data_IF_299739687131
#
_entry.id   IF_299739687131
#
_cell.length_a   1.000
_cell.length_b   1.000
_cell.length_c   1.000
_cell.angle_alpha   90.00
_cell.angle_beta   90.00
_cell.angle_gamma   90.00
#
_symmetry.space_group_name_H-M   'P 1'
#
loop_
_entity.id
_entity.type
_entity.pdbx_description
1 polymer ?
#
# COMPACT_ATOMS: atom_id res chain seq x y z
N UNK A 1 -73.24 -8.12 10.08
CA UNK A 1 -74.48 -8.12 8.41
C UNK A 1 -75.24 -7.33 8.72
N UNK A 2 -75.33 -6.02 8.03
CA UNK A 2 -76.78 -4.60 8.19
C UNK A 2 -77.39 -5.16 7.16
N UNK A 3 -78.89 -5.38 7.03
CA UNK A 3 -79.84 -5.86 6.52
C UNK A 3 -80.58 -4.34 6.07
N UNK A 4 -80.39 -3.58 5.09
CA UNK A 4 -81.78 -2.61 4.43
C UNK A 4 -83.04 -3.19 4.30
N UNK A 5 -84.29 -3.31 5.41
CA UNK A 5 -85.12 -3.91 4.66
C UNK A 5 -85.69 -3.74 3.05
N UNK A 6 -85.85 -1.72 3.20
CA UNK A 6 -86.53 -1.18 2.26
C UNK A 6 -86.11 -1.56 1.02
N UNK A 7 -84.75 -1.68 0.80
CA UNK A 7 -84.08 -1.40 -0.40
C UNK A 7 -83.53 -2.87 -0.75
N UNK A 8 -83.74 -4.45 0.06
CA UNK A 8 -83.84 -5.38 -0.05
C UNK A 8 -81.97 -5.82 -0.23
N UNK A 9 -80.95 -4.42 0.16
CA UNK A 9 -79.60 -5.05 -0.35
C UNK A 9 -79.10 -5.40 1.91
N UNK A 10 -77.86 -6.16 1.08
CA UNK A 10 -77.31 -6.18 1.71
C UNK A 10 -75.58 -6.38 2.17
N UNK A 11 -75.35 -5.40 3.07
CA UNK A 11 -73.67 -5.07 2.94
C UNK A 11 -73.19 -6.09 3.96
N UNK A 12 -72.06 -6.63 3.08
CA UNK A 12 -71.03 -7.12 3.88
C UNK A 12 -69.21 -6.60 4.24
N UNK A 13 -69.01 -6.22 4.84
CA UNK A 13 -68.11 -5.05 5.87
C UNK A 13 -66.75 -6.62 6.09
N UNK A 14 -65.86 -6.49 4.99
CA UNK A 14 -64.55 -7.51 5.24
C UNK A 14 -63.60 -6.63 5.93
N UNK A 15 -63.62 -6.37 7.30
CA UNK A 15 -61.62 -5.97 7.65
C UNK A 15 -60.96 -6.96 7.80
N UNK A 16 -59.37 -6.45 7.15
CA UNK A 16 -58.47 -6.86 7.77
C UNK A 16 -57.75 -7.16 8.81
N UNK A 17 -57.46 -7.66 9.92
CA UNK A 17 -56.70 -7.54 11.53
C UNK A 17 -55.82 -6.63 11.04
N UNK A 18 -55.70 -6.12 12.28
CA UNK A 18 -53.75 -5.13 11.96
C UNK A 18 -52.79 -5.88 12.03
N UNK A 19 -52.89 -7.16 12.64
CA UNK A 19 -51.57 -8.53 12.44
C UNK A 19 -52.31 -9.59 11.80
N UNK A 20 -51.21 -9.19 10.85
CA UNK A 20 -51.56 -10.60 9.75
C UNK A 20 -50.58 -11.78 10.00
N UNK A 21 -51.18 -12.71 11.04
CA UNK A 21 -50.12 -14.13 11.86
C UNK A 21 -50.51 -14.98 10.49
N UNK A 22 -49.66 -15.89 10.47
CA UNK A 22 -49.75 -17.03 10.03
C UNK A 22 -49.00 -16.97 8.51
N UNK A 23 -48.80 -16.60 8.02
CA UNK A 23 -48.81 -16.12 6.80
C UNK A 23 -47.05 -16.86 6.24
N UNK A 24 -47.21 -17.46 5.77
CA UNK A 24 -46.17 -18.53 4.54
C UNK A 24 -45.15 -17.19 4.14
N UNK A 25 -46.03 -16.65 3.45
CA UNK A 25 -45.36 -15.68 2.34
C UNK A 25 -45.93 -14.27 1.90
N UNK A 26 -45.56 -12.94 1.76
CA UNK A 26 -46.16 -11.83 1.68
C UNK A 26 -45.23 -11.40 -0.01
N UNK A 27 -46.27 -11.16 -1.23
CA UNK A 27 -45.74 -11.11 -2.67
C UNK A 27 -45.78 -9.57 -2.41
N UNK A 28 -45.31 -8.71 -3.37
CA UNK A 28 -45.47 -7.41 -3.42
C UNK A 28 -45.16 -7.38 -5.21
N UNK A 29 -46.07 -7.17 -5.76
CA UNK A 29 -45.72 -7.14 -7.07
C UNK A 29 -45.68 -5.71 -7.94
N UNK A 30 -44.22 -6.01 -8.72
CA UNK A 30 -44.18 -4.57 -8.85
C UNK A 30 -45.55 -3.77 -9.72
N UNK A 31 -45.25 -2.28 -9.78
CA UNK A 31 -45.92 -1.32 -10.96
C UNK A 31 -46.73 -1.88 -11.59
N UNK A 32 -46.31 -2.65 -12.62
CA UNK A 32 -47.01 -3.57 -13.38
C UNK A 32 -47.95 -4.65 -13.36
N UNK A 33 -47.96 -4.83 -12.14
CA UNK A 33 -48.95 -5.97 -11.72
C UNK A 33 -49.07 -7.69 -12.18
N UNK A 34 -47.21 -7.77 -12.60
CA UNK A 34 -47.02 -9.09 -13.23
C UNK A 34 -45.94 -9.90 -12.48
N UNK A 35 -46.26 -10.82 -11.91
CA UNK A 35 -45.61 -11.37 -10.87
C UNK A 35 -44.37 -12.12 -11.07
N UNK A 36 -42.97 -11.61 -10.24
CA UNK A 36 -41.77 -11.66 -10.44
C UNK A 36 -41.31 -10.66 -11.35
N UNK A 37 -41.68 -9.83 -11.50
CA UNK A 37 -41.18 -8.19 -11.85
C UNK A 37 -41.49 -7.46 -10.87
N UNK A 38 -40.75 -6.55 -10.83
CA UNK A 38 -40.27 -5.04 -9.27
C UNK A 38 -41.16 -5.75 -8.16
N UNK A 39 -40.33 -5.77 -7.22
CA UNK A 39 -41.52 -6.44 -5.85
C UNK A 39 -40.51 -6.40 -4.99
N UNK A 40 -40.83 -6.34 -3.70
CA UNK A 40 -40.71 -6.82 -2.01
C UNK A 40 -41.35 -8.62 -2.10
N UNK A 41 -40.43 -9.55 -1.78
CA UNK A 41 -40.62 -11.02 -1.58
C UNK A 41 -40.03 -10.92 0.07
N UNK A 42 -40.98 -11.48 0.78
CA UNK A 42 -40.46 -11.92 2.45
C UNK A 42 -40.83 -13.40 2.38
N UNK A 43 -39.79 -13.93 2.81
CA UNK A 43 -40.06 -15.66 2.87
C UNK A 43 -39.68 -15.66 4.42
N UNK A 44 -40.55 -16.02 5.04
CA UNK A 44 -40.41 -16.71 6.35
C UNK A 44 -39.16 -18.41 6.61
N UNK A 45 -38.60 -18.30 7.88
CA UNK A 45 -38.23 -19.87 7.90
C UNK A 45 -39.44 -20.97 8.12
N UNK A 46 -39.35 -21.67 7.30
CA UNK A 46 -40.46 -22.65 7.15
C UNK A 46 -39.83 -23.94 7.96
N UNK A 47 -40.29 -24.62 9.19
CA UNK A 47 -39.59 -26.09 9.44
C UNK A 47 -41.29 -26.88 9.70
N UNK A 48 -41.12 -27.98 8.89
CA UNK A 48 -41.93 -28.77 9.70
C UNK A 48 -41.89 -29.18 11.14
N UNK A 49 -43.30 -29.22 11.92
CA UNK A 49 -42.81 -29.64 13.40
C UNK A 49 -42.90 -31.38 12.92
N UNK A 50 -42.22 -32.14 13.38
CA UNK A 50 -42.33 -33.52 13.60
C UNK A 50 -43.41 -33.52 14.78
N UNK A 51 -43.75 -35.04 14.21
CA UNK A 51 -45.16 -36.03 15.20
C UNK A 51 -43.58 -36.17 16.19
N UNK A 52 -44.78 -36.38 17.45
CA UNK A 52 -44.05 -36.71 18.48
C UNK A 52 -43.91 -38.02 18.61
N UNK A 53 -42.21 -37.71 18.91
CA UNK A 53 -41.28 -39.02 19.07
C UNK A 53 -40.61 -38.99 17.48
N UNK A 54 -40.50 -37.94 16.94
CA UNK A 54 -39.65 -37.87 15.25
C UNK A 54 -39.28 -36.39 15.58
N UNK A 55 -37.98 -36.36 15.18
CA UNK A 55 -37.22 -34.78 15.03
C UNK A 55 -38.07 -34.33 14.07
N UNK A 56 -38.33 -33.20 14.11
CA UNK A 56 -39.03 -32.02 13.18
C UNK A 56 -37.84 -31.51 11.93
N UNK A 57 -38.25 -31.42 10.75
CA UNK A 57 -37.28 -30.69 9.39
C UNK A 57 -36.80 -29.86 9.86
N UNK A 58 -35.44 -29.32 9.33
CA UNK A 58 -34.90 -28.10 9.83
C UNK A 58 -36.03 -27.23 8.91
N UNK A 59 -35.47 -25.51 9.57
CA UNK A 59 -36.34 -24.71 8.91
C UNK A 59 -35.56 -24.35 7.43
N UNK A 60 -36.40 -23.20 6.86
CA UNK A 60 -35.81 -23.03 5.84
C UNK A 60 -35.35 -21.49 6.15
N UNK A 61 -34.07 -21.25 5.16
CA UNK A 61 -33.03 -20.38 5.58
C UNK A 61 -34.65 -18.87 5.39
N UNK A 62 -34.39 -17.77 6.24
CA UNK A 62 -35.15 -16.66 5.72
C UNK A 62 -34.49 -15.64 4.77
N UNK A 63 -35.48 -14.93 3.76
CA UNK A 63 -35.14 -14.48 2.65
C UNK A 63 -35.85 -13.03 2.83
N UNK A 64 -35.36 -11.90 2.77
CA UNK A 64 -35.52 -10.53 1.80
C UNK A 64 -35.62 -10.48 0.41
N UNK A 65 -36.06 -10.26 -1.00
CA UNK A 65 -35.73 -10.16 -1.85
C UNK A 65 -36.51 -8.74 -2.36
N UNK A 66 -35.25 -8.15 -2.75
CA UNK A 66 -35.84 -6.83 -4.14
C UNK A 66 -35.47 -7.21 -5.13
N UNK A 67 -36.65 -7.37 -6.05
CA UNK A 67 -36.58 -8.31 -7.62
C UNK A 67 -36.54 -6.74 -7.98
N UNK A 68 -35.50 -6.50 -9.20
CA UNK A 68 -35.64 -5.79 -10.23
C UNK A 68 -36.58 -6.17 -11.63
N UNK A 69 -36.33 -4.94 -12.34
CA UNK A 69 -37.07 -5.29 -13.81
C UNK A 69 -37.02 -6.76 -14.71
N UNK A 70 -36.09 -7.31 -14.39
CA UNK A 70 -35.40 -8.89 -14.82
C UNK A 70 -36.51 -9.89 -14.40
N UNK A 71 -37.16 -9.80 -12.96
CA UNK A 71 -37.17 -10.77 -12.41
C UNK A 71 -36.62 -11.29 -10.87
N UNK A 72 -35.47 -11.01 -11.18
CA UNK A 72 -34.32 -11.43 -10.39
C UNK A 72 -33.63 -10.43 -9.36
N UNK A 73 -33.41 -10.86 -8.32
CA UNK A 73 -33.53 -10.32 -6.34
C UNK A 73 -31.84 -9.36 -7.26
N UNK A 74 -32.69 -7.82 -6.98
CA UNK A 74 -31.23 -6.99 -7.55
C UNK A 74 -30.45 -6.97 -5.91
N UNK A 75 -31.61 -6.36 -4.91
CA UNK A 75 -31.00 -6.75 -2.96
C UNK A 75 -31.69 -7.55 -2.91
N UNK A 76 -30.91 -8.33 -1.96
CA UNK A 76 -31.22 -10.09 -0.97
C UNK A 76 -31.02 -9.53 0.76
N UNK A 77 -32.02 -10.15 1.28
CA UNK A 77 -30.96 -9.93 2.62
C UNK A 77 -31.54 -11.29 3.31
N UNK A 78 -30.59 -12.31 3.55
CA UNK A 78 -30.68 -13.53 4.08
C UNK A 78 -30.05 -13.82 5.45
N UNK A 79 -30.77 -14.93 5.92
CA UNK A 79 -29.99 -15.53 7.32
C UNK A 79 -30.00 -16.61 7.17
N UNK A 80 -28.51 -17.19 7.12
CA UNK A 80 -28.32 -18.90 7.18
C UNK A 80 -27.24 -19.59 8.20
N UNK A 81 -27.49 -20.40 8.86
CA UNK A 81 -27.02 -20.71 9.89
C UNK A 81 -27.18 -19.60 11.12
N UNK A 82 -27.05 -18.81 11.14
CA UNK A 82 -26.80 -17.61 12.07
C UNK A 82 -26.10 -16.43 11.35
N UNK A 83 -25.12 -16.81 10.11
CA UNK A 83 -24.94 -15.61 9.71
C UNK A 83 -25.63 -14.91 8.61
N UNK A 84 -26.00 -13.60 8.98
CA UNK A 84 -26.60 -12.95 7.77
C UNK A 84 -26.22 -11.94 6.46
N UNK A 85 -26.47 -12.33 5.28
CA UNK A 85 -25.86 -11.90 4.16
C UNK A 85 -26.66 -10.78 3.74
N UNK A 86 -26.37 -9.79 2.72
CA UNK A 86 -27.05 -8.81 1.88
C UNK A 86 -26.17 -9.24 0.54
N UNK A 87 -27.07 -9.73 -0.33
CA UNK A 87 -26.84 -9.91 -1.67
C UNK A 87 -26.73 -8.74 -2.54
N UNK A 88 -26.08 -8.65 -3.11
CA UNK A 88 -26.32 -6.90 -4.78
C UNK A 88 -25.95 -7.75 -5.77
N UNK A 89 -26.61 -7.41 -6.66
CA UNK A 89 -26.91 -7.84 -8.45
C UNK A 89 -26.55 -6.60 -8.66
N UNK A 90 -25.04 -6.31 -9.70
CA UNK A 90 -25.16 -5.27 -10.29
C UNK A 90 -26.18 -5.17 -11.81
N UNK A 91 -26.10 -4.01 -12.33
CA UNK A 91 -26.87 -3.90 -13.45
C UNK A 91 -26.74 -4.74 -14.88
N UNK A 92 -28.01 -5.25 -15.34
CA UNK A 92 -27.28 -6.80 -16.40
C UNK A 92 -26.19 -6.12 -17.66
N UNK A 93 -25.97 -7.04 -18.39
CA UNK A 93 -24.75 -6.63 -19.57
C UNK A 93 -25.56 -7.06 -20.27
N UNK A 94 -24.74 -6.47 -21.77
CA UNK A 94 -25.28 -6.32 -22.75
C UNK A 94 -25.69 -7.83 -23.41
N UNK A 95 -26.92 -8.46 -24.03
CA UNK A 95 -27.29 -9.08 -24.32
C UNK A 95 -27.98 -10.28 -23.44
N UNK A 96 -27.98 -9.89 -22.29
CA UNK A 96 -29.05 -10.30 -21.35
C UNK A 96 -28.49 -10.87 -20.61
N UNK A 97 -27.40 -11.31 -20.71
CA UNK A 97 -26.61 -11.32 -19.72
C UNK A 97 -26.42 -10.79 -17.89
N UNK A 98 -26.12 -11.80 -17.01
CA UNK A 98 -26.24 -11.46 -15.97
C UNK A 98 -25.30 -10.37 -15.25
N UNK A 99 -25.91 -9.60 -14.81
CA UNK A 99 -24.96 -8.80 -13.73
C UNK A 99 -23.98 -9.11 -12.71
N UNK A 100 -22.83 -8.50 -12.80
CA UNK A 100 -21.73 -9.18 -11.33
C UNK A 100 -22.39 -8.78 -10.28
N UNK A 101 -22.41 -9.70 -9.29
CA UNK A 101 -23.19 -9.85 -7.94
C UNK A 101 -22.31 -10.27 -7.07
N UNK A 102 -22.13 -9.84 -5.72
CA UNK A 102 -21.48 -9.94 -4.72
C UNK A 102 -22.28 -10.85 -3.03
N UNK A 103 -21.85 -11.29 -2.05
CA UNK A 103 -22.45 -11.37 -1.08
C UNK A 103 -21.85 -10.64 0.08
N UNK A 104 -22.50 -9.99 0.98
CA UNK A 104 -21.36 -9.12 1.63
C UNK A 104 -21.95 -9.91 3.07
N UNK A 105 -21.28 -10.18 3.87
CA UNK A 105 -21.13 -10.22 5.52
C UNK A 105 -20.05 -10.22 6.33
N UNK A 106 -20.49 -10.35 7.68
CA UNK A 106 -19.21 -9.81 8.86
C UNK A 106 -18.57 -11.20 9.28
N UNK A 107 -17.27 -11.17 9.26
CA UNK A 107 -16.53 -12.57 9.48
C UNK A 107 -15.52 -11.74 10.50
N UNK A 108 -14.63 -12.65 11.29
CA UNK A 108 -13.32 -12.18 11.80
C UNK A 108 -12.53 -12.11 10.43
N UNK A 109 -11.80 -10.88 10.64
CA UNK A 109 -10.47 -10.31 9.44
C UNK A 109 -9.33 -11.19 9.58
N UNK A 110 -8.91 -11.36 8.70
CA UNK A 110 -7.25 -11.84 8.44
C UNK A 110 -6.48 -11.32 8.56
N UNK A 111 -6.78 -10.13 8.76
CA UNK A 111 -4.99 -9.06 9.28
C UNK A 111 -5.64 -7.97 10.24
N UNK A 112 -4.02 -8.20 10.63
CA UNK A 112 -4.35 -7.26 11.90
C UNK A 112 -4.25 -5.87 11.70
N UNK A 113 -4.94 -4.76 12.54
CA UNK A 113 -4.83 -3.96 12.39
C UNK A 113 -3.33 -2.69 12.36
N UNK A 114 -3.54 -1.72 12.47
CA UNK A 114 -2.11 -1.43 12.34
C UNK A 114 -1.97 -0.58 13.43
N UNK A 115 -2.77 0.28 14.33
CA UNK A 115 -3.01 0.19 15.75
C UNK A 115 -4.50 0.28 16.30
N UNK A 116 -4.83 -1.27 16.73
CA UNK A 116 -5.68 -1.54 17.48
C UNK A 116 -5.59 -0.77 18.47
N UNK A 117 -7.18 -0.44 19.08
CA UNK A 117 -7.53 0.19 20.62
C UNK A 117 -6.83 -0.75 21.96
N UNK A 118 -6.98 -0.19 22.61
CA UNK A 118 -6.11 -0.37 23.71
C UNK A 118 -7.12 -1.99 24.30
N UNK A 119 -8.14 -2.14 23.79
CA UNK A 119 -9.29 -2.97 24.65
C UNK A 119 -9.32 -4.50 23.24
N UNK A 120 -9.03 -3.94 22.33
CA UNK A 120 -9.27 -4.76 20.77
C UNK A 120 -8.41 -5.92 20.65
N UNK A 121 -8.72 -7.09 20.41
CA UNK A 121 -8.01 -7.99 19.85
C UNK A 121 -7.50 -7.94 18.65
N UNK A 122 -6.23 -8.10 18.00
CA UNK A 122 -5.71 -7.66 16.64
C UNK A 122 -6.78 -8.03 15.55
N UNK A 123 -8.18 -9.25 16.08
CA UNK A 123 -9.11 -9.58 15.05
C UNK A 123 -10.38 -8.68 15.62
N UNK A 124 -10.39 -7.45 14.48
CA UNK A 124 -11.75 -6.83 14.50
C UNK A 124 -12.99 -7.72 13.32
N UNK A 125 -13.79 -7.36 13.60
CA UNK A 125 -15.13 -7.82 13.07
C UNK A 125 -14.91 -6.91 11.65
N UNK A 126 -14.64 -8.08 10.06
CA UNK A 126 -14.91 -7.26 8.61
C UNK A 126 -16.24 -6.94 7.93
N UNK A 127 -16.29 -6.02 7.29
CA UNK A 127 -17.66 -6.25 6.58
C UNK A 127 -16.38 -7.41 5.43
N UNK A 128 -17.09 -7.93 5.29
CA UNK A 128 -16.62 -9.14 4.25
C UNK A 128 -17.28 -9.19 3.03
N UNK A 129 -16.98 -9.32 1.66
CA UNK A 129 -17.73 -9.23 0.37
C UNK A 129 -17.46 -11.00 -0.25
N UNK A 130 -17.68 -11.56 -0.84
CA UNK A 130 -17.37 -12.73 -2.07
C UNK A 130 -18.36 -12.30 -3.47
N UNK A 131 -17.54 -12.01 -4.28
CA UNK A 131 -17.68 -11.61 -5.56
C UNK A 131 -18.21 -13.36 -6.15
N UNK A 132 -19.13 -13.26 -7.39
CA UNK A 132 -19.36 -14.16 -7.96
C UNK A 132 -19.63 -14.02 -9.62
N UNK A 133 -20.04 -15.06 -10.35
CA UNK A 133 -19.88 -14.95 -11.43
C UNK A 133 -21.14 -14.89 -12.07
N UNK A 134 -20.93 -14.85 -13.25
CA UNK A 134 -22.57 -14.26 -13.92
C UNK A 134 -23.56 -15.49 -13.53
N UNK A 135 -23.49 -16.62 -13.02
CA UNK A 135 -24.20 -17.63 -12.78
C UNK A 135 -24.54 -17.69 -11.18
N UNK A 136 -24.37 -16.68 -10.74
CA UNK A 136 -24.32 -16.56 -9.39
C UNK A 136 -24.01 -16.97 -8.24
N UNK A 137 -22.67 -18.02 -8.71
CA UNK A 137 -21.87 -18.73 -8.07
C UNK A 137 -20.09 -17.91 -7.46
N UNK A 138 -20.22 -18.41 -6.51
CA UNK A 138 -18.73 -17.85 -6.31
C UNK A 138 -17.76 -17.99 -6.45
N UNK A 139 -17.16 -16.73 -6.75
CA UNK A 139 -15.80 -17.24 -7.12
C UNK A 139 -14.48 -17.58 -6.58
N UNK A 140 -13.88 -18.63 -7.01
CA UNK A 140 -13.47 -19.64 -6.57
C UNK A 140 -11.66 -19.10 -6.52
N UNK A 141 -10.73 -19.38 -5.78
CA UNK A 141 -8.95 -19.75 -5.35
C UNK A 141 -8.84 -20.85 -6.25
N UNK A 142 -7.40 -20.43 -6.34
CA UNK A 142 -6.76 -22.34 -6.94
C UNK A 142 -6.86 -23.28 -5.82
N UNK A 143 -7.31 -22.95 -4.51
CA UNK A 143 -7.39 -24.38 -3.86
C UNK A 143 -9.34 -24.72 -4.14
N UNK A 144 -10.07 -24.09 -4.50
CA UNK A 144 -11.60 -24.26 -4.72
C UNK A 144 -12.40 -23.66 -3.53
N UNK A 145 -11.69 -22.51 -2.99
CA UNK A 145 -12.42 -21.88 -1.58
C UNK A 145 -13.09 -20.53 -2.37
N UNK A 146 -14.03 -19.77 -1.30
CA UNK A 146 -15.10 -19.13 -2.12
C UNK A 146 -13.52 -17.40 -1.78
N UNK A 147 -13.25 -16.84 -3.06
CA UNK A 147 -12.83 -15.99 -2.80
C UNK A 147 -13.16 -14.86 -1.66
N UNK A 148 -12.89 -14.57 -0.78
CA UNK A 148 -13.14 -13.11 0.43
C UNK A 148 -12.58 -12.16 0.31
N UNK A 149 -12.98 -10.81 0.16
CA UNK A 149 -12.54 -9.79 0.69
C UNK A 149 -13.18 -8.59 1.34
N UNK A 150 -11.93 -8.79 2.21
CA UNK A 150 -12.18 -7.63 3.39
C UNK A 150 -12.24 -6.40 2.97
N UNK A 151 -13.18 -5.65 3.55
CA UNK A 151 -13.14 -3.82 3.53
C UNK A 151 -12.45 -3.37 4.21
N UNK A 152 -11.50 -2.97 3.81
CA UNK A 152 -10.78 -2.06 4.63
C UNK A 152 -11.27 -0.75 5.81
N UNK A 153 -10.93 -0.48 6.69
CA UNK A 153 -11.86 0.45 7.87
C UNK A 153 -10.26 1.31 8.22
N UNK A 154 -10.56 2.39 8.26
CA UNK A 154 -9.70 3.89 8.83
C UNK A 154 -8.50 3.27 9.61
N UNK A 155 -8.92 2.35 10.66
CA UNK A 155 -8.15 1.30 11.31
C UNK A 155 -6.47 0.58 10.69
N UNK A 156 -6.96 0.37 9.07
CA UNK A 156 -6.28 -0.63 8.56
C UNK A 156 -5.28 0.71 7.90
N UNK A 157 -4.18 0.42 7.40
CA UNK A 157 -3.00 0.97 7.38
C UNK A 157 -1.55 0.62 6.58
N UNK A 158 -0.96 1.30 6.62
CA UNK A 158 0.87 0.93 5.86
C UNK A 158 1.63 0.52 7.37
N UNK A 159 2.62 -0.21 7.53
CA UNK A 159 3.93 -0.29 7.90
C UNK A 159 4.93 -0.12 7.57
N UNK A 160 5.61 1.21 7.83
CA UNK A 160 6.81 1.36 7.37
C UNK A 160 7.86 1.24 8.54
N UNK A 161 9.55 0.19 8.36
CA UNK A 161 10.44 0.29 9.07
C UNK A 161 11.64 0.38 7.89
N UNK A 162 12.60 0.53 8.92
CA UNK A 162 13.73 0.84 8.24
C UNK A 162 15.11 -0.16 8.30
N UNK A 163 16.21 0.48 8.56
CA UNK A 163 17.45 -0.80 8.81
C UNK A 163 17.47 -1.80 9.97
N UNK A 164 16.37 -0.88 10.77
CA UNK A 164 16.45 -1.20 12.36
C UNK A 164 14.78 -2.08 12.35
N UNK A 165 14.84 -2.95 11.56
CA UNK A 165 13.74 -3.91 11.38
C UNK A 165 13.12 -4.00 12.45
N UNK A 166 13.84 -4.01 13.65
CA UNK A 166 12.47 -4.42 15.01
C UNK A 166 11.89 -2.74 15.65
N UNK A 167 11.86 -2.10 14.98
CA UNK A 167 10.65 -0.99 14.99
C UNK A 167 9.85 -0.71 13.52
N UNK A 168 8.93 -0.83 13.90
CA UNK A 168 7.36 -0.37 12.78
C UNK A 168 7.13 0.97 12.85
N UNK A 169 7.06 1.95 12.47
CA UNK A 169 6.08 3.12 12.37
C UNK A 169 4.51 2.78 11.57
N UNK A 170 4.06 2.32 12.21
CA UNK A 170 2.48 1.98 11.91
C UNK A 170 1.14 3.70 11.71
N UNK A 171 0.79 3.61 10.50
CA UNK A 171 0.17 4.54 10.20
C UNK A 171 -1.39 4.06 9.21
N UNK A 172 -2.47 4.39 10.23
CA UNK A 172 -3.53 4.54 9.64
C UNK A 172 -3.76 5.26 8.59
N UNK A 173 -4.85 4.36 7.80
CA UNK A 173 -5.20 5.22 6.43
C UNK A 173 -5.55 6.57 6.88
N UNK A 174 -5.42 7.61 6.13
CA UNK A 174 -5.40 9.06 6.31
C UNK A 174 -4.94 9.78 7.35
N UNK A 175 -3.72 8.91 7.95
CA UNK A 175 -2.52 9.32 8.22
C UNK A 175 -1.53 9.82 7.14
N UNK A 176 -0.81 11.00 8.22
CA UNK A 176 0.43 12.03 7.32
C UNK A 176 1.55 10.68 7.78
N UNK A 177 2.09 10.17 6.57
CA UNK A 177 3.67 9.58 6.85
C UNK A 177 5.01 11.05 6.42
N UNK A 178 5.55 11.03 7.37
CA UNK A 178 6.73 12.07 6.89
C UNK A 178 7.81 11.50 6.52
N UNK A 179 8.87 11.67 5.95
CA UNK A 179 10.15 11.16 5.35
C UNK A 179 11.55 12.58 5.50
N UNK A 180 11.66 12.59 6.36
CA UNK A 180 12.40 14.11 6.18
C UNK A 180 14.10 13.43 6.35
N UNK A 181 14.89 14.49 5.95
CA UNK A 181 16.28 14.55 5.86
C UNK A 181 16.68 15.02 7.86
N UNK A 182 17.80 13.79 7.72
CA UNK A 182 17.86 14.20 9.33
C UNK A 182 18.85 15.82 9.81
N UNK A 183 18.33 16.53 10.45
CA UNK A 183 18.74 17.84 10.39
C UNK A 183 18.44 19.17 9.99
N UNK A 184 17.32 18.69 8.72
CA UNK A 184 17.15 19.61 7.58
C UNK A 184 15.65 20.24 8.49
N UNK A 185 15.81 21.48 8.61
CA UNK A 185 14.97 22.46 8.95
C UNK A 185 13.88 22.79 7.55
N UNK A 186 12.64 23.15 7.72
CA UNK A 186 11.65 23.49 6.46
C UNK A 186 11.99 24.53 5.65
N UNK A 187 12.79 25.75 6.08
CA UNK A 187 13.19 26.60 5.78
C UNK A 187 14.49 26.32 4.80
N UNK A 188 15.40 25.58 5.53
CA UNK A 188 16.36 24.95 4.59
C UNK A 188 15.79 24.11 3.25
N UNK A 189 14.64 22.91 3.32
CA UNK A 189 14.48 22.20 2.80
C UNK A 189 13.65 22.85 1.35
N UNK A 190 12.73 24.16 1.59
CA UNK A 190 12.70 25.18 0.82
C UNK A 190 13.47 26.04 0.09
N UNK A 191 14.73 25.69 0.45
CA UNK A 191 15.36 26.68 -0.22
C UNK A 191 17.11 25.33 -1.01
N UNK A 192 16.57 23.90 -0.88
CA UNK A 192 17.74 22.65 -0.99
C UNK A 192 18.46 22.74 -2.44
N UNK A 193 19.68 22.95 -2.79
CA UNK A 193 19.76 22.95 -3.74
C UNK A 193 20.92 21.32 -4.09
N UNK A 194 20.13 21.08 -4.74
CA UNK A 194 20.59 19.36 -4.80
C UNK A 194 21.44 19.33 -6.38
N UNK A 195 22.44 18.66 -5.99
CA UNK A 195 23.30 17.75 -7.34
C UNK A 195 22.45 16.81 -8.20
N UNK A 196 22.20 16.76 -9.65
CA UNK A 196 21.13 15.61 -9.66
C UNK A 196 22.45 14.35 -10.25
N UNK A 197 21.61 13.22 -9.90
CA UNK A 197 21.83 11.75 -10.44
C UNK A 197 23.16 11.66 -8.88
N UNK A 198 23.30 12.01 -7.99
CA UNK A 198 23.94 11.56 -6.62
C UNK A 198 22.90 10.72 -5.96
N UNK A 199 21.88 10.85 -5.70
CA UNK A 199 20.80 10.23 -5.34
C UNK A 199 19.51 9.40 -5.49
N UNK A 200 19.27 7.75 -5.48
CA UNK A 200 18.57 7.52 -6.42
C UNK A 200 17.45 6.93 -5.61
N UNK A 201 16.42 6.20 -5.32
CA UNK A 201 15.49 5.51 -4.64
C UNK A 201 15.28 4.37 -5.79
N UNK A 202 15.43 3.07 -5.48
CA UNK A 202 15.26 1.82 -5.88
C UNK A 202 14.53 0.84 -5.28
N UNK A 203 13.21 0.57 -6.24
CA UNK A 203 12.58 -0.52 -6.09
C UNK A 203 13.08 -1.99 -6.37
N UNK A 204 12.90 -2.90 -5.41
CA UNK A 204 13.67 -4.18 -5.67
C UNK A 204 11.83 -4.88 -5.96
N UNK A 205 10.98 -4.52 -6.57
CA UNK A 205 9.87 -5.32 -7.06
C UNK A 205 8.76 -5.71 -5.96
N UNK A 206 8.86 -5.95 -4.93
CA UNK A 206 8.77 -6.58 -3.61
C UNK A 206 7.92 -5.58 -3.01
N UNK A 207 8.68 -5.16 -2.00
CA UNK A 207 7.96 -4.22 -0.29
C UNK A 207 9.24 -3.48 -0.06
N UNK A 208 10.48 -3.40 -0.87
CA UNK A 208 11.41 -2.87 -0.14
C UNK A 208 11.94 -1.25 -1.28
N UNK A 209 11.59 -0.21 -0.92
CA UNK A 209 12.54 1.38 -1.91
C UNK A 209 14.44 1.03 -1.01
N UNK A 210 15.27 0.94 -1.57
CA UNK A 210 16.38 1.58 -0.86
C UNK A 210 16.93 2.59 -1.79
N UNK A 211 17.26 3.46 -0.41
CA UNK A 211 18.01 4.87 -1.27
C UNK A 211 19.20 4.83 -1.31
N UNK A 212 19.40 5.00 -2.50
CA UNK A 212 21.26 4.69 -2.68
C UNK A 212 22.27 6.19 -2.94
N UNK A 213 23.39 5.93 -2.29
CA UNK A 213 23.97 7.05 -2.94
C UNK A 213 25.13 6.87 -3.90
N UNK A 214 25.00 7.56 -5.24
CA UNK A 214 26.07 7.28 -6.44
C UNK A 214 27.23 7.29 -5.79
N UNK A 215 28.39 6.67 -6.63
CA UNK A 215 29.46 6.05 -5.85
C UNK A 215 30.52 6.93 -6.85
N UNK A 216 30.07 7.65 -7.53
CA UNK A 216 30.60 8.68 -8.33
C UNK A 216 29.76 9.74 -7.77
N UNK A 217 30.13 10.93 -7.30
CA UNK A 217 29.37 12.17 -6.47
C UNK A 217 29.84 13.25 -7.30
N UNK A 218 28.89 14.04 -8.36
CA UNK A 218 29.21 14.89 -9.51
C UNK A 218 28.52 16.26 -9.21
N UNK A 219 28.91 17.61 -9.78
CA UNK A 219 28.54 18.61 -9.53
C UNK A 219 27.88 19.27 -7.87
N UNK A 220 29.21 18.93 -7.04
CA UNK A 220 29.31 19.28 -6.29
C UNK A 220 29.91 20.67 -5.82
N UNK A 221 29.89 21.43 -5.01
CA UNK A 221 30.12 23.04 -4.79
C UNK A 221 31.09 23.20 -4.69
N UNK A 222 31.42 22.03 -3.19
CA UNK A 222 32.03 21.88 -1.89
C UNK A 222 31.59 20.40 -1.26
N UNK A 223 32.86 20.22 -0.97
CA UNK A 223 32.51 19.00 0.11
C UNK A 223 33.86 19.69 1.26
N UNK A 224 32.39 19.98 2.50
CA UNK A 224 33.18 20.28 3.77
C UNK A 224 33.26 19.05 4.80
N UNK A 225 34.33 18.58 5.54
CA UNK A 225 34.52 17.60 6.22
C UNK A 225 36.30 17.95 7.17
N UNK A 226 36.06 17.29 8.39
CA UNK A 226 36.91 17.12 9.27
C UNK A 226 38.33 16.46 8.77
N UNK A 227 37.91 15.47 7.84
CA UNK A 227 39.30 14.48 7.34
C UNK A 227 38.49 13.89 6.33
N UNK A 228 39.54 13.34 5.10
CA UNK A 228 39.40 13.40 4.33
C UNK A 228 40.21 11.83 3.91
N UNK A 229 40.08 10.63 4.03
CA UNK A 229 40.87 9.12 3.59
C UNK A 229 40.61 8.79 2.23
N UNK A 230 41.48 8.76 1.66
CA UNK A 230 41.20 8.52 0.07
C UNK A 230 43.01 7.91 -0.15
N UNK A 231 42.90 7.17 -1.38
CA UNK A 231 43.60 6.71 -2.09
C UNK A 231 44.73 7.42 -2.76
N UNK A 232 43.94 8.45 -3.15
CA UNK A 232 44.93 9.48 -3.98
C UNK A 232 44.01 10.86 -4.14
N UNK A 233 44.34 11.90 -4.59
CA UNK A 233 43.45 13.14 -4.79
C UNK A 233 44.04 13.76 -5.79
N UNK A 234 43.00 13.87 -6.94
CA UNK A 234 43.36 13.56 -8.14
C UNK A 234 42.81 15.93 -8.11
N UNK A 235 43.71 16.04 -8.50
CA UNK A 235 43.12 17.75 -9.04
C UNK A 235 43.35 18.57 -10.53
N UNK A 236 42.44 18.38 -10.83
CA UNK A 236 42.22 19.27 -12.45
C UNK A 236 41.58 20.82 -12.82
N UNK A 237 42.99 21.24 -14.09
CA UNK A 237 42.70 22.55 -14.01
C UNK A 237 41.50 23.06 -15.17
N UNK A 238 41.36 24.10 -15.22
CA UNK A 238 40.37 24.53 -16.58
C UNK A 238 40.52 23.78 -17.69
N UNK A 239 41.97 23.43 -17.94
CA UNK A 239 41.63 22.95 -19.67
C UNK A 239 41.83 21.44 -19.56
N UNK A 240 41.59 20.58 -18.03
CA UNK A 240 41.30 19.24 -18.03
C UNK A 240 42.58 18.39 -17.48
N UNK A 241 43.47 18.76 -17.57
CA UNK A 241 44.90 18.63 -16.70
C UNK A 241 44.62 17.99 -15.50
N UNK A 242 45.33 16.92 -15.25
CA UNK A 242 45.57 16.28 -14.03
C UNK A 242 46.48 16.07 -12.99
N UNK A 243 46.54 16.36 -11.89
CA UNK A 243 47.68 16.42 -11.37
C UNK A 243 46.89 15.46 -10.35
N UNK A 244 47.63 14.05 -10.20
CA UNK A 244 47.07 13.23 -8.64
C UNK A 244 48.68 12.97 -7.53
N UNK A 245 47.75 13.69 -6.25
CA UNK A 245 48.91 13.67 -5.00
C UNK A 245 47.94 12.12 -4.73
N UNK A 246 49.08 11.22 -4.06
CA UNK A 246 49.48 10.04 -3.40
C UNK A 246 50.40 9.85 -2.48
N UNK A 247 49.91 8.37 -1.73
CA UNK A 247 50.96 7.99 -0.77
C UNK A 247 52.21 7.27 -0.97
N UNK A 248 53.15 7.15 -1.39
CA UNK A 248 54.00 6.31 -1.75
C UNK A 248 55.13 5.84 -0.84
N UNK A 249 55.19 4.87 -0.21
CA UNK A 249 55.72 4.83 1.31
C UNK A 249 55.16 5.43 1.94
N UNK A 250 56.21 6.16 2.83
CA UNK A 250 56.17 7.19 3.93
C UNK A 250 56.18 8.96 3.17
N UNK A 251 56.17 8.68 1.87
CA UNK A 251 56.38 10.14 1.14
C UNK A 251 54.68 11.10 0.34
N UNK A 252 54.51 12.19 0.22
CA UNK A 252 53.91 12.40 -0.47
C UNK A 252 54.58 12.79 -1.94
N UNK A 253 53.72 12.21 -3.34
CA UNK A 253 54.07 12.09 -4.28
C UNK A 253 53.26 12.98 -4.95
N UNK A 254 53.55 13.54 -6.28
CA UNK A 254 52.55 13.99 -7.20
C UNK A 254 52.67 13.35 -8.56
N UNK A 255 52.34 13.45 -9.65
CA UNK A 255 51.97 13.51 -10.91
C UNK A 255 51.14 14.22 -11.81
N UNK A 256 52.06 15.09 -12.53
CA UNK A 256 51.54 15.92 -13.56
C UNK A 256 51.60 15.82 -15.07
N UNK A 257 51.81 14.59 -15.59
CA UNK A 257 51.96 13.74 -16.86
C UNK A 257 51.13 12.78 -17.00
N UNK A 258 50.34 12.82 -16.52
CA UNK A 258 48.93 11.84 -16.93
C UNK A 258 49.30 10.50 -15.90
N UNK A 259 50.45 10.28 -14.99
CA UNK A 259 51.19 9.33 -14.07
C UNK A 259 52.02 8.62 -14.35
N UNK A 260 52.62 9.12 -15.49
CA UNK A 260 54.05 9.02 -16.18
C UNK A 260 55.27 8.78 -15.30
N UNK A 261 55.29 10.22 -14.56
CA UNK A 261 56.40 10.38 -13.54
C UNK A 261 55.85 10.63 -12.29
N UNK A 262 56.27 9.65 -11.49
CA UNK A 262 56.04 10.18 -10.06
C UNK A 262 56.96 11.46 -9.25
N UNK A 263 56.86 12.45 -9.31
CA UNK A 263 57.69 13.46 -8.14
C UNK A 263 57.29 13.58 -6.94
N UNK A 264 58.75 13.07 -5.83
CA UNK A 264 58.50 13.23 -4.47
C UNK A 264 58.37 14.73 -3.97
N UNK A 265 57.65 14.76 -2.85
CA UNK A 265 57.83 16.20 -2.33
C UNK A 265 58.61 16.30 -1.10
N UNK A 266 59.62 17.23 -1.52
CA UNK A 266 60.78 17.27 -0.27
C UNK A 266 59.97 17.76 1.20
N UNK A 267 60.96 17.37 1.90
CA UNK A 267 60.43 17.73 3.47
C UNK A 267 61.59 18.48 3.83
N UNK A 268 61.77 19.33 5.26
CA UNK A 268 62.59 19.87 5.93
C UNK A 268 63.72 18.83 6.13
N UNK A 269 63.62 18.01 6.83
CA UNK A 269 64.10 16.75 6.51
C UNK A 269 65.10 16.19 5.71
N UNK A 270 64.75 16.22 4.31
CA UNK A 270 65.42 15.81 3.49
C UNK A 270 66.80 16.61 3.14
N UNK A 271 67.78 15.85 2.38
CA UNK A 271 68.91 16.67 2.47
C UNK A 271 69.20 17.15 1.19
N UNK A 272 69.77 18.43 1.11
CA UNK A 272 70.29 18.77 -0.28
C UNK A 272 71.30 17.88 -0.69
N UNK A 273 70.82 17.20 -1.77
CA UNK A 273 72.11 16.23 -2.53
C UNK A 273 72.22 17.36 -3.88
N UNK A 274 73.72 18.16 -3.96
CA UNK A 274 74.08 18.62 -5.20
C UNK A 274 74.70 17.48 -6.02
N UNK A 275 74.25 17.38 -7.04
CA UNK A 275 74.80 16.19 -7.81
C UNK A 275 75.58 16.73 -8.79
N UNK A 276 76.28 16.76 -9.44
CA UNK A 276 77.91 17.63 -10.43
C UNK A 276 77.88 18.80 -10.33
N UNK A 277 78.21 19.42 -9.31
CA UNK A 277 78.38 20.83 -8.32
C UNK A 277 79.81 20.77 -8.70
N UNK A 278 80.39 21.72 -9.51
CA UNK A 278 81.64 22.39 -9.68
C UNK A 278 81.84 23.69 -8.88
N UNK A 279 82.89 23.67 -7.95
CA UNK A 279 83.28 24.69 -6.79
C UNK A 279 84.27 25.35 -7.31
N UNK A 280 84.49 26.80 -7.69
CA UNK A 280 85.95 27.23 -7.35
C UNK A 280 85.77 28.29 -6.38
N UNK A 281 87.45 27.91 -5.77
CA UNK A 281 87.35 29.40 -4.96
C UNK A 281 88.42 30.05 -5.92
N UNK A 282 87.76 31.23 -5.32
CA UNK A 282 88.76 32.52 -5.87
C UNK A 282 89.75 33.13 -5.12
N UNK A 283 90.98 33.62 -5.45
CA UNK A 283 92.20 34.89 -4.19
C UNK A 283 91.41 35.38 -3.24
N UNK A 284 90.28 35.47 -2.73
CA UNK A 284 89.13 36.00 -1.92
C UNK A 284 88.71 34.81 -1.13
N UNK A 285 89.27 34.22 -1.65
CA UNK A 285 88.13 32.41 -0.56
C UNK A 285 86.94 32.36 -0.97
N UNK A 286 86.30 32.74 -2.00
CA UNK A 286 84.76 32.71 -2.28
C UNK A 286 84.18 31.39 -2.97
N UNK A 287 83.75 30.77 -2.05
CA UNK A 287 82.79 29.96 -2.67
C UNK A 287 81.91 30.09 -4.00
N UNK A 288 82.17 29.31 -5.13
CA UNK A 288 80.77 29.80 -5.99
C UNK A 288 79.98 28.07 -6.73
N UNK A 289 79.29 28.24 -6.09
CA UNK A 289 78.41 26.66 -6.58
C UNK A 289 78.00 27.04 -7.78
N UNK A 290 77.93 26.12 -9.24
CA UNK A 290 77.50 26.48 -10.13
C UNK A 290 76.59 25.12 -10.86
N UNK A 291 75.27 25.13 -10.70
CA UNK A 291 74.58 23.96 -11.24
C UNK A 291 74.22 23.94 -12.46
N UNK A 292 74.42 22.73 -12.89
CA UNK A 292 74.37 21.92 -14.28
C UNK A 292 72.76 21.43 -14.56
#
# INVERSE_FOLDING_TARGET
>A
QDVDAANKTHTYTYSLDKDLTNLDKVVVNGKDGVAGKDGVTIVGPQGATGATGIPGTNGIDGKVGITGKDGKDAVSIAGKDGVGTIGLTGPQGPAGTNGKSVDISTENGTKTLVKPEANNNDQSQRIVYVPKDANGNPLKDADNNDIKREVATMDDGLRFTGNNTSTENKQKLGSLVKVEGEGVTEAQANSFQSAAGNIAVVADGADKLTVKLNKDLKDLTSVTTEKVTTKEIGLKDAAGNTTTIKKDGDRITYTNDGGTTNKTVATLDDEMHIKDTTYTVDANKKVTLTYV
#
